data_IF_810747672538
#
_entry.id   IF_810747672538
#
_cell.length_a   1.000
_cell.length_b   1.000
_cell.length_c   1.000
_cell.angle_alpha   90.00
_cell.angle_beta   90.00
_cell.angle_gamma   90.00
#
_symmetry.space_group_name_H-M   'P 1'
#
loop_
_entity.id
_entity.type
_entity.pdbx_description
1 polymer ?
#
# COMPACT_ATOMS: atom_id res chain seq x y z
N UNK A 1 -28.98 7.26 -10.58
CA UNK A 1 -28.51 8.69 -10.38
C UNK A 1 -27.20 8.64 -11.55
N UNK A 2 -27.26 10.09 -12.17
CA UNK A 2 -25.81 10.12 -12.94
C UNK A 2 -25.35 11.18 -12.05
N UNK A 3 -23.96 11.27 -12.60
CA UNK A 3 -22.83 11.78 -11.58
C UNK A 3 -22.02 12.53 -12.86
N UNK A 4 -22.11 13.70 -13.11
CA UNK A 4 -20.67 14.24 -14.08
C UNK A 4 -19.47 15.25 -13.23
N UNK A 5 -18.85 14.56 -13.47
CA UNK A 5 -17.04 15.63 -13.49
C UNK A 5 -16.75 16.37 -14.35
N UNK A 6 -17.15 17.44 -14.51
CA UNK A 6 -16.73 18.75 -15.19
C UNK A 6 -15.36 19.36 -15.12
N UNK A 7 -14.87 20.11 -15.74
CA UNK A 7 -13.57 20.80 -15.85
C UNK A 7 -11.96 20.01 -15.36
N UNK A 8 -12.06 18.71 -15.01
CA UNK A 8 -10.99 17.93 -14.46
C UNK A 8 -9.98 17.48 -15.71
N UNK A 9 -8.59 17.68 -15.20
CA UNK A 9 -7.27 17.14 -15.92
C UNK A 9 -7.63 15.30 -15.26
N UNK A 10 -7.75 14.84 -16.66
CA UNK A 10 -7.81 13.26 -16.54
C UNK A 10 -6.31 12.80 -16.69
N UNK A 11 -6.00 12.02 -16.02
CA UNK A 11 -5.17 11.15 -15.67
C UNK A 11 -4.47 9.74 -15.72
N UNK A 12 -4.36 9.08 -16.80
CA UNK A 12 -4.20 7.79 -16.98
C UNK A 12 -2.83 7.11 -17.06
N UNK A 13 -2.31 6.07 -16.88
CA UNK A 13 -0.78 5.99 -16.59
C UNK A 13 -0.34 6.30 -17.90
N UNK A 14 -0.62 5.95 -19.41
CA UNK A 14 -0.44 6.43 -20.30
C UNK A 14 -0.79 8.22 -21.03
N UNK A 15 -1.72 8.82 -20.62
CA UNK A 15 -2.12 9.78 -21.13
C UNK A 15 -3.09 10.74 -20.34
N UNK A 16 -2.77 12.14 -20.43
CA UNK A 16 -3.56 13.14 -19.67
C UNK A 16 -3.90 14.55 -20.51
N UNK A 17 -5.08 14.34 -20.33
CA UNK A 17 -6.09 15.44 -21.17
C UNK A 17 -7.64 16.22 -20.09
N UNK A 18 -7.82 16.96 -20.76
CA UNK A 18 -8.75 17.68 -20.06
C UNK A 18 -9.88 17.07 -20.83
N UNK A 19 -11.31 16.63 -19.71
CA UNK A 19 -12.45 16.31 -20.46
C UNK A 19 -13.61 15.94 -19.31
N UNK A 20 -14.95 15.93 -19.41
CA UNK A 20 -15.85 15.44 -18.46
C UNK A 20 -15.99 14.09 -18.70
N UNK A 21 -16.36 13.56 -17.07
CA UNK A 21 -16.94 12.28 -17.22
C UNK A 21 -18.44 12.01 -16.75
N UNK A 22 -18.66 11.17 -17.74
CA UNK A 22 -20.25 11.15 -17.19
C UNK A 22 -20.26 9.54 -16.30
N UNK A 23 -20.64 9.71 -14.97
CA UNK A 23 -21.02 8.13 -14.39
C UNK A 23 -22.48 7.73 -14.60
N UNK A 24 -22.79 6.70 -15.08
CA UNK A 24 -24.30 5.56 -14.78
C UNK A 24 -24.10 4.55 -14.51
N UNK A 25 -25.05 4.21 -13.76
CA UNK A 25 -25.17 2.75 -13.32
C UNK A 25 -23.92 2.33 -12.73
N UNK A 26 -22.84 2.96 -11.73
CA UNK A 26 -21.61 2.58 -10.82
C UNK A 26 -20.60 2.21 -12.16
N UNK A 27 -20.36 2.96 -13.70
CA UNK A 27 -19.46 3.18 -14.43
C UNK A 27 -19.60 4.07 -15.37
N UNK A 28 -18.04 4.41 -15.95
CA UNK A 28 -18.04 5.46 -16.68
C UNK A 28 -18.90 5.27 -17.95
N UNK A 29 -19.81 6.09 -17.76
CA UNK A 29 -20.64 5.91 -19.46
C UNK A 29 -20.20 6.79 -20.22
N UNK A 30 -19.77 7.94 -20.78
CA UNK A 30 -18.54 8.68 -21.30
C UNK A 30 -17.66 9.42 -20.94
N UNK A 31 -16.78 9.80 -21.66
CA UNK A 31 -15.60 10.35 -21.68
C UNK A 31 -15.59 11.89 -22.86
N UNK A 32 -16.00 12.88 -22.32
CA UNK A 32 -15.78 13.99 -23.80
C UNK A 32 -15.54 15.65 -23.56
N UNK A 33 -15.71 16.44 -24.58
CA UNK A 33 -15.92 17.88 -23.72
C UNK A 33 -17.24 18.47 -23.71
N UNK A 34 -18.13 17.50 -23.98
CA UNK A 34 -19.60 18.11 -23.91
C UNK A 34 -19.99 17.94 -22.76
N UNK A 35 -20.72 19.17 -22.45
CA UNK A 35 -21.59 19.16 -21.25
C UNK A 35 -22.63 17.92 -20.70
N UNK A 36 -22.68 17.58 -19.63
CA UNK A 36 -23.61 15.96 -19.59
C UNK A 36 -24.50 16.56 -18.82
N UNK A 37 -26.07 15.91 -18.77
CA UNK A 37 -27.04 16.15 -17.53
C UNK A 37 -26.61 15.52 -16.84
N UNK A 38 -26.98 15.77 -15.81
CA UNK A 38 -26.51 14.59 -14.61
C UNK A 38 -27.60 15.06 -13.57
N UNK A 39 -27.51 14.25 -12.38
CA UNK A 39 -28.51 14.75 -11.32
C UNK A 39 -27.24 15.09 -10.07
N UNK A 40 -25.91 15.29 -10.03
CA UNK A 40 -25.13 15.54 -8.86
C UNK A 40 -23.84 16.06 -10.12
N UNK A 41 -23.58 17.27 -10.28
CA UNK A 41 -22.03 17.50 -11.03
C UNK A 41 -21.03 17.79 -9.58
N UNK A 42 -19.90 17.28 -9.86
CA UNK A 42 -18.49 17.50 -9.41
C UNK A 42 -18.21 18.51 -9.86
N UNK A 43 -17.73 19.71 -9.81
CA UNK A 43 -16.61 20.83 -10.87
C UNK A 43 -14.97 20.39 -10.17
N UNK A 44 -14.43 19.41 -10.78
CA UNK A 44 -12.71 19.48 -10.86
C UNK A 44 -11.62 20.22 -11.68
N UNK A 45 -12.36 21.79 -11.86
CA UNK A 45 -11.72 22.91 -12.37
C UNK A 45 -10.35 22.75 -11.31
N UNK A 46 -9.30 22.74 -11.97
CA UNK A 46 -7.86 22.79 -11.46
C UNK A 46 -7.20 21.83 -10.72
N UNK A 47 -8.09 20.58 -11.04
CA UNK A 47 -7.88 19.23 -10.50
C UNK A 47 -7.38 18.25 -11.50
N UNK A 48 -6.93 17.24 -10.56
CA UNK A 48 -6.79 15.71 -11.66
C UNK A 48 -7.58 14.64 -11.11
N UNK A 49 -8.40 14.33 -12.10
CA UNK A 49 -9.22 13.44 -12.07
C UNK A 49 -8.66 11.57 -12.11
N UNK A 50 -7.97 10.32 -11.48
CA UNK A 50 -7.53 9.82 -11.89
C UNK A 50 -8.22 8.28 -11.33
N UNK A 51 -7.86 7.16 -12.06
CA UNK A 51 -9.03 5.77 -11.31
C UNK A 51 -8.74 5.74 -9.71
N UNK A 52 -9.35 5.21 -9.18
CA UNK A 52 -9.34 5.10 -7.75
C UNK A 52 -7.83 4.29 -7.72
N UNK A 53 -7.63 4.43 -6.27
CA UNK A 53 -6.21 3.98 -6.01
C UNK A 53 -5.91 2.79 -5.72
N UNK A 54 -5.10 1.74 -5.44
CA UNK A 54 -5.17 0.60 -5.17
C UNK A 54 -4.30 0.73 -4.22
N UNK A 55 -4.71 0.37 -3.19
CA UNK A 55 -3.03 -0.08 -1.91
C UNK A 55 -3.29 -1.62 -1.88
N UNK A 56 -1.75 -2.02 -2.23
CA UNK A 56 -1.74 -3.43 -2.02
C UNK A 56 -1.08 -3.75 -0.64
N UNK A 57 -0.96 -3.49 0.52
CA UNK A 57 -0.41 -3.44 1.41
C UNK A 57 -1.48 -2.80 2.53
N UNK A 58 -2.17 -3.33 3.53
CA UNK A 58 -2.76 -2.42 4.79
C UNK A 58 -3.13 -3.44 5.59
N UNK A 59 -2.75 -2.58 6.92
CA UNK A 59 -3.16 -3.78 8.26
C UNK A 59 -4.50 -3.19 9.15
N UNK A 60 -5.66 -3.35 8.50
CA UNK A 60 -6.68 -3.25 9.38
C UNK A 60 -7.12 -3.41 10.47
N UNK A 61 -6.32 -4.63 11.47
CA UNK A 61 -6.18 -5.04 12.77
C UNK A 61 -7.32 -6.02 13.14
N UNK A 62 -8.80 -5.98 12.16
CA UNK A 62 -9.56 -6.64 12.09
C UNK A 62 -9.73 -8.09 11.35
N UNK A 63 -10.14 -9.29 11.87
CA UNK A 63 -10.72 -9.27 13.74
C UNK A 63 -9.61 -8.93 14.45
N UNK A 64 -9.91 -8.87 15.74
CA UNK A 64 -9.15 -8.94 17.38
C UNK A 64 -8.42 -8.02 17.80
N UNK A 65 -7.74 -6.75 16.75
CA UNK A 65 -7.21 -6.01 17.74
C UNK A 65 -8.22 -4.59 16.51
N UNK A 66 -9.62 -4.17 16.70
CA UNK A 66 -9.89 -3.09 16.55
C UNK A 66 -10.23 -2.20 17.27
N UNK A 67 -9.27 -2.00 18.35
CA UNK A 67 -9.05 -0.63 19.14
C UNK A 67 -8.35 -0.24 18.32
N UNK A 68 -7.12 -0.29 17.48
CA UNK A 68 -5.73 0.17 16.96
C UNK A 68 -6.57 0.49 15.71
N UNK A 69 -7.24 -0.11 14.91
CA UNK A 69 -7.91 -0.07 13.61
C UNK A 69 -9.02 -0.76 13.52
N UNK A 70 -10.13 -0.93 12.80
CA UNK A 70 -10.77 -1.94 11.61
C UNK A 70 -11.50 -1.71 10.14
N UNK A 71 -11.92 -2.55 10.02
CA UNK A 71 -12.16 -3.03 8.35
C UNK A 71 -13.09 -1.58 8.16
N UNK A 72 -14.14 -0.63 8.80
CA UNK A 72 -14.59 0.49 8.71
C UNK A 72 -13.78 1.87 9.02
N UNK A 73 -12.84 1.83 10.01
CA UNK A 73 -12.29 3.52 9.83
C UNK A 73 -11.35 2.81 9.05
N UNK A 74 -10.33 1.83 8.74
CA UNK A 74 -9.20 1.85 7.86
C UNK A 74 -10.30 1.84 6.22
N UNK A 75 -11.25 1.42 6.00
CA UNK A 75 -12.53 1.92 4.81
C UNK A 75 -12.85 3.32 5.04
N UNK A 76 -12.38 3.81 5.89
CA UNK A 76 -12.65 5.50 6.22
C UNK A 76 -11.60 6.36 5.77
N UNK A 77 -10.42 5.56 5.89
CA UNK A 77 -9.20 6.32 5.96
C UNK A 77 -8.55 6.02 4.69
N UNK A 78 -8.90 5.35 3.76
CA UNK A 78 -8.52 4.62 2.39
C UNK A 78 -9.23 5.78 1.85
N UNK A 79 -10.49 5.45 1.61
CA UNK A 79 -11.75 6.64 0.70
C UNK A 79 -10.63 8.06 1.16
N UNK A 80 -10.60 8.46 1.87
CA UNK A 80 -10.08 9.81 2.48
C UNK A 80 -8.82 10.16 1.94
N UNK A 81 -8.44 9.19 1.56
CA UNK A 81 -6.64 8.83 0.94
C UNK A 81 -7.25 9.05 -0.52
N UNK A 82 -8.32 8.69 -1.23
CA UNK A 82 -8.55 8.50 -2.67
C UNK A 82 -8.32 6.83 -3.27
N UNK A 83 -8.34 6.17 -1.87
CA UNK A 83 -8.52 4.46 -2.69
C UNK A 83 -9.76 4.02 -2.75
N UNK A 84 -9.42 2.89 -3.36
CA UNK A 84 -11.23 2.59 -3.51
C UNK A 84 -10.90 1.01 -3.46
N UNK A 85 -9.72 -0.07 -3.10
CA UNK A 85 -9.52 -0.94 -3.38
C UNK A 85 -7.98 -1.17 -1.97
N UNK A 86 -7.98 -1.95 -1.60
CA UNK A 86 -7.25 -2.59 -0.71
C UNK A 86 -6.86 -3.66 -0.50
N UNK A 87 -5.67 -4.41 0.02
CA UNK A 87 -5.26 -5.48 0.13
C UNK A 87 -4.95 -5.43 1.63
N UNK A 88 -5.44 -6.35 1.85
CA UNK A 88 -5.17 -6.51 3.82
C UNK A 88 -4.84 -7.72 4.11
N UNK A 89 -3.83 -7.60 4.85
CA UNK A 89 -2.61 -8.66 5.31
C UNK A 89 -3.42 -10.10 6.32
N UNK A 90 -2.62 -10.44 6.65
CA UNK A 90 -3.04 -12.44 6.87
C UNK A 90 -2.83 -11.61 8.71
N UNK A 91 -2.06 -10.86 9.40
CA UNK A 91 -1.63 -10.75 10.61
C UNK A 91 -2.85 -10.32 11.14
N UNK A 92 -4.21 -10.94 11.83
CA UNK A 92 -4.81 -10.06 12.32
C UNK A 92 -4.82 -11.43 13.74
N UNK A 93 -5.73 -11.64 14.48
CA UNK A 93 -6.25 -12.33 15.53
C UNK A 93 -7.45 -12.46 15.35
N UNK A 94 -8.03 -13.78 15.53
CA UNK A 94 -6.83 -15.12 14.61
C UNK A 94 -6.46 -14.37 13.23
N UNK A 95 -5.73 -15.81 12.63
CA UNK A 95 -4.75 -15.08 11.70
C UNK A 95 -6.02 -15.35 10.31
N UNK A 96 -5.56 -14.81 9.52
CA UNK A 96 -6.63 -15.21 8.16
C UNK A 96 -5.70 -16.02 7.39
N UNK A 97 -5.54 -17.41 7.90
CA UNK A 97 -5.43 -18.64 7.98
C UNK A 97 -6.11 -20.01 7.32
N UNK A 98 -7.48 -19.46 7.31
CA UNK A 98 -8.60 -20.56 7.10
C UNK A 98 -10.03 -19.45 6.41
N UNK A 99 -10.40 -20.01 5.89
CA UNK A 99 -11.63 -19.55 4.60
C UNK A 99 -12.70 -18.90 5.38
N UNK A 100 -13.05 -18.88 6.59
CA UNK A 100 -14.44 -18.11 7.59
C UNK A 100 -13.70 -16.98 8.00
N UNK A 101 -12.35 -16.79 7.45
CA UNK A 101 -11.99 -15.11 8.46
C UNK A 101 -12.24 -14.59 7.35
N UNK A 102 -11.32 -15.29 6.26
CA UNK A 102 -11.17 -14.68 4.61
C UNK A 102 -12.53 -13.97 4.18
N UNK A 103 -13.77 -14.99 4.20
CA UNK A 103 -15.23 -14.37 3.90
C UNK A 103 -15.53 -13.78 5.37
N UNK A 104 -15.46 -13.74 6.17
CA UNK A 104 -15.70 -12.39 7.09
C UNK A 104 -15.36 -10.94 7.42
N UNK A 105 -14.11 -11.16 6.85
CA UNK A 105 -13.49 -9.78 6.17
C UNK A 105 -13.92 -9.16 5.30
N UNK A 106 -14.21 -10.55 4.02
CA UNK A 106 -15.25 -9.44 2.68
C UNK A 106 -16.60 -8.88 3.43
N UNK A 107 -17.38 -10.19 3.74
CA UNK A 107 -18.36 -9.30 3.98
C UNK A 107 -18.34 -7.83 5.10
N UNK A 108 -17.76 -7.98 6.16
CA UNK A 108 -17.77 -6.89 6.71
C UNK A 108 -17.46 -5.38 6.22
N UNK A 109 -16.77 -5.56 4.78
CA UNK A 109 -15.89 -4.55 4.10
C UNK A 109 -17.49 -4.22 3.14
N UNK A 110 -17.92 -5.14 2.61
CA UNK A 110 -18.87 -5.32 1.72
C UNK A 110 -20.18 -4.54 2.57
N UNK A 111 -20.37 -4.89 3.59
CA UNK A 111 -21.19 -4.52 4.59
C UNK A 111 -21.19 -2.98 4.97
N UNK A 112 -20.07 -2.64 4.57
CA UNK A 112 -19.55 -1.10 4.84
C UNK A 112 -19.87 0.00 3.94
N UNK A 113 -19.20 -1.02 2.41
CA UNK A 113 -20.08 -0.38 0.90
C UNK A 113 -18.83 0.79 0.89
N UNK A 114 -17.36 1.20 1.38
CA UNK A 114 -16.90 2.33 1.10
C UNK A 114 -15.45 1.88 -0.11
N UNK A 115 -14.86 0.53 0.60
CA UNK A 115 -13.64 -0.06 -0.66
C UNK A 115 -14.34 -1.60 -1.02
N UNK A 116 -13.30 -1.58 -2.18
CA UNK A 116 -13.85 -3.26 -2.35
C UNK A 116 -11.70 -3.97 -0.94
N UNK A 117 -12.35 -4.80 -0.48
CA UNK A 117 -11.07 -5.14 0.47
C UNK A 117 -11.07 -6.62 -0.04
N UNK A 118 -9.93 -6.73 -0.75
CA UNK A 118 -9.00 -8.02 -1.19
C UNK A 118 -8.10 -8.94 -0.03
N UNK A 119 -8.60 -10.02 0.39
CA UNK A 119 -7.71 -10.13 1.60
C UNK A 119 -6.83 -10.78 0.90
N UNK A 120 -5.53 -10.44 1.59
CA UNK A 120 -3.91 -11.51 1.68
C UNK A 120 -4.15 -12.93 2.57
N UNK A 121 -4.28 -13.64 2.33
CA UNK A 121 -4.46 -14.83 3.65
C UNK A 121 -2.75 -15.35 4.12
N UNK A 122 -2.56 -16.07 4.83
CA UNK A 122 -1.38 -16.72 5.21
C UNK A 122 -0.73 -17.32 4.47
N UNK A 123 0.38 -17.42 3.96
CA UNK A 123 1.68 -18.81 3.57
C UNK A 123 1.54 -19.48 4.53
N UNK A 124 1.89 -19.65 6.07
CA UNK A 124 1.68 -20.62 6.78
C UNK A 124 0.54 -20.41 7.88
N UNK A 125 0.24 -21.70 8.76
CA UNK A 125 -0.70 -21.40 9.28
C UNK A 125 -0.18 -21.18 10.86
N UNK A 126 -1.28 -20.39 11.22
CA UNK A 126 -0.92 -18.92 12.72
C UNK A 126 0.78 -18.63 12.17
N UNK A 127 0.93 -18.29 10.94
CA UNK A 127 2.02 -17.67 10.73
C UNK A 127 2.92 -17.35 11.36
N UNK A 128 3.40 -19.26 11.54
CA UNK A 128 4.05 -20.35 12.05
C UNK A 128 5.43 -20.41 11.45
N UNK A 129 5.43 -20.52 10.38
CA UNK A 129 6.80 -20.82 9.40
C UNK A 129 6.79 -22.30 8.59
N UNK A 130 5.82 -23.10 9.67
CA UNK A 130 6.55 -24.57 9.38
C UNK A 130 5.79 -25.15 8.60
N UNK A 131 3.77 -24.63 8.43
CA UNK A 131 3.09 -25.63 7.78
C UNK A 131 2.02 -24.63 6.79
N UNK A 132 2.26 -25.01 5.56
CA UNK A 132 1.19 -23.85 4.81
C UNK A 132 0.34 -24.28 4.70
N UNK A 133 -1.09 -23.40 4.18
CA UNK A 133 -2.51 -23.16 4.62
C UNK A 133 -2.62 -24.08 3.40
N UNK A 134 -4.24 -24.21 3.31
CA UNK A 134 -4.97 -24.63 2.56
C UNK A 134 -5.51 -23.77 1.69
N UNK A 135 -4.53 -23.46 0.35
CA UNK A 135 -4.28 -22.23 -0.35
C UNK A 135 -5.70 -22.33 -1.15
N UNK A 136 -6.09 -23.35 -1.42
CA UNK A 136 -7.35 -23.58 -2.51
C UNK A 136 -8.26 -23.59 -1.55
N UNK A 137 -8.44 -23.64 -0.53
CA UNK A 137 -9.76 -23.11 0.24
C UNK A 137 -9.94 -21.47 0.29
N UNK A 138 -9.04 -21.33 0.70
CA UNK A 138 -8.63 -19.72 0.21
C UNK A 138 -9.24 -18.74 -0.47
N UNK A 139 -8.39 -19.24 -1.45
CA UNK A 139 -8.56 -18.86 -2.42
C UNK A 139 -10.17 -18.86 -3.15
N UNK A 140 -11.17 -20.28 -3.14
CA UNK A 140 -12.41 -20.22 -2.97
C UNK A 140 -13.53 -18.94 -2.23
N UNK A 141 -12.94 -18.88 -1.02
CA UNK A 141 -12.85 -18.18 -0.28
C UNK A 141 -12.84 -16.49 -0.53
N UNK A 142 -11.64 -16.22 -1.46
CA UNK A 142 -11.82 -14.91 -2.08
C UNK A 142 -10.02 -14.33 -1.61
N UNK A 143 -9.87 -15.14 -0.91
CA UNK A 143 -8.03 -14.51 -0.73
C UNK A 143 -7.33 -14.26 -2.17
N UNK A 144 -6.58 -13.13 -2.44
CA UNK A 144 -6.17 -12.97 -4.02
C UNK A 144 -4.71 -13.41 -3.73
N UNK A 145 -4.29 -13.63 -2.56
CA UNK A 145 -2.29 -13.18 -2.59
C UNK A 145 -2.30 -13.87 -1.02
N UNK A 146 -1.34 -14.29 -0.48
CA UNK A 146 -0.68 -15.39 0.45
C UNK A 146 0.82 -14.16 1.20
N UNK A 147 0.72 -13.81 2.31
CA UNK A 147 2.04 -13.46 3.30
C UNK A 147 1.71 -13.71 4.50
N UNK A 148 2.76 -13.78 5.03
CA UNK A 148 3.34 -14.03 6.58
C UNK A 148 3.96 -12.83 6.81
N UNK A 149 3.29 -11.68 6.40
CA UNK A 149 3.71 -10.38 6.69
C UNK A 149 3.77 -10.27 8.28
N UNK A 150 5.19 -9.50 8.53
CA UNK A 150 5.22 -8.95 10.00
C UNK A 150 5.56 -10.41 10.95
N UNK A 151 6.29 -11.72 10.48
CA UNK A 151 6.43 -12.71 10.78
C UNK A 151 6.86 -13.33 9.47
N UNK A 152 7.89 -13.08 8.98
CA UNK A 152 8.79 -14.05 7.62
C UNK A 152 8.97 -15.48 7.47
N UNK A 153 8.28 -16.38 6.30
CA UNK A 153 9.05 -17.65 6.21
C UNK A 153 10.21 -17.77 6.22
N UNK A 154 10.90 -18.27 6.89
CA UNK A 154 12.32 -18.07 7.22
C UNK A 154 12.71 -19.08 6.51
N UNK A 155 11.88 -20.82 6.23
CA UNK A 155 12.28 -21.75 5.56
C UNK A 155 11.74 -21.68 4.30
N UNK A 156 13.29 -21.70 3.35
CA UNK A 156 13.27 -21.89 2.05
C UNK A 156 12.38 -23.21 1.62
N UNK A 157 12.13 -24.58 2.36
CA UNK A 157 11.58 -25.12 2.01
C UNK A 157 9.75 -25.17 1.71
N UNK A 158 9.68 -24.17 2.37
CA UNK A 158 8.15 -23.68 3.38
C UNK A 158 7.72 -22.79 2.33
N UNK A 159 8.74 -21.67 1.68
CA UNK A 159 8.61 -21.04 1.31
C UNK A 159 8.32 -21.29 -0.54
N UNK A 160 9.02 -22.35 -0.88
CA UNK A 160 9.09 -22.86 -2.12
C UNK A 160 7.90 -23.65 -2.16
N UNK A 161 7.58 -24.57 -1.92
CA UNK A 161 6.19 -24.84 -1.32
C UNK A 161 5.09 -24.10 -1.80
N UNK A 162 4.66 -22.62 -0.44
CA UNK A 162 4.11 -21.98 -1.03
C UNK A 162 3.89 -21.26 -2.12
N UNK A 163 5.22 -21.37 -3.54
CA UNK A 163 5.24 -20.50 -4.22
C UNK A 163 4.71 -21.35 -5.44
N UNK A 164 4.78 -22.98 -5.45
CA UNK A 164 4.40 -24.15 -6.22
C UNK A 164 3.34 -24.20 -5.43
N UNK A 165 2.76 -23.71 -4.78
CA UNK A 165 1.15 -24.35 -4.63
C UNK A 165 0.30 -23.28 -4.96
N UNK A 166 0.54 -21.55 -4.61
CA UNK A 166 -0.08 -20.34 -4.84
C UNK A 166 0.35 -20.33 -6.61
N UNK A 167 0.66 -20.75 -7.01
CA UNK A 167 1.03 -20.80 -8.92
C UNK A 167 -0.39 -21.39 -9.22
N UNK A 168 -0.53 -22.73 -8.34
CA UNK A 168 -1.47 -23.08 -9.45
C UNK A 168 -2.86 -23.20 -9.61
N UNK A 169 -3.14 -21.56 -8.78
CA UNK A 169 -4.66 -21.17 -8.75
C UNK A 169 -4.66 -19.49 -9.42
N UNK A 170 -3.23 -19.85 -10.16
CA UNK A 170 -2.94 -18.34 -10.70
C UNK A 170 -2.54 -17.08 -9.75
N UNK A 171 -2.53 -17.20 -8.38
CA UNK A 171 -2.16 -16.47 -7.02
C UNK A 171 -0.46 -16.31 -7.40
N UNK A 172 0.15 -15.31 -6.10
CA UNK A 172 1.12 -14.92 -5.61
C UNK A 172 1.31 -14.90 -4.36
N UNK A 173 2.93 -15.10 -4.20
CA UNK A 173 2.87 -15.21 -2.20
C UNK A 173 4.23 -13.75 -2.59
N UNK A 174 3.36 -12.97 -1.57
CA UNK A 174 3.81 -11.09 -1.02
C UNK A 174 5.13 -11.81 -0.29
N UNK A 175 6.06 -11.47 -0.04
CA UNK A 175 7.25 -11.44 0.97
C UNK A 175 7.54 -10.29 1.99
N UNK A 176 7.28 -10.62 3.14
CA UNK A 176 7.66 -9.79 4.21
C UNK A 176 9.20 -10.15 3.74
N UNK A 177 10.35 -9.87 3.21
CA UNK A 177 11.61 -10.18 3.31
C UNK A 177 12.66 -9.95 4.39
N UNK A 178 13.04 -11.06 5.43
CA UNK A 178 13.31 -10.62 6.67
C UNK A 178 14.38 -12.06 6.55
N UNK A 179 15.49 -12.13 6.96
CA UNK A 179 16.25 -12.89 7.72
C UNK A 179 16.05 -12.63 9.36
N UNK A 180 15.07 -12.97 9.83
CA UNK A 180 15.22 -12.96 11.31
C UNK A 180 16.39 -13.37 12.07
N UNK A 181 17.53 -14.06 11.32
CA UNK A 181 18.94 -14.61 12.22
C UNK A 181 19.40 -13.12 12.69
N UNK A 182 19.69 -12.13 11.91
CA UNK A 182 20.20 -11.41 11.66
C UNK A 182 19.38 -9.99 12.25
N UNK A 183 18.14 -9.87 13.17
CA UNK A 183 17.48 -8.98 13.58
C UNK A 183 17.87 -8.50 15.13
N UNK A 184 18.41 -9.02 15.88
CA UNK A 184 19.26 -9.10 16.91
C UNK A 184 18.54 -8.35 17.60
N UNK A 185 17.09 -8.34 17.74
CA UNK A 185 16.63 -6.97 18.56
C UNK A 185 16.14 -5.84 18.52
N UNK A 186 17.08 -5.61 17.17
CA UNK A 186 16.83 -4.16 16.76
C UNK A 186 15.78 -3.38 16.42
N UNK A 187 15.67 -2.17 16.69
CA UNK A 187 15.04 -1.21 16.55
C UNK A 187 14.93 0.03 15.74
N UNK A 188 16.15 -0.07 14.59
CA UNK A 188 16.33 0.77 13.76
C UNK A 188 17.50 0.52 12.57
N UNK A 189 17.29 0.68 11.48
CA UNK A 189 18.44 0.68 11.07
C UNK A 189 19.82 0.76 11.77
N UNK A 190 20.57 -0.43 11.74
CA UNK A 190 22.46 -0.57 11.83
C UNK A 190 23.18 0.46 11.35
N UNK A 191 23.24 1.09 11.78
CA UNK A 191 24.47 2.05 11.02
C UNK A 191 24.78 3.64 12.31
N UNK A 192 25.38 4.80 11.23
CA UNK A 192 25.98 5.96 12.25
C UNK A 192 24.86 6.44 12.65
N UNK A 193 23.48 6.49 12.51
CA UNK A 193 22.36 6.97 13.47
C UNK A 193 22.32 6.06 14.39
N UNK A 194 22.02 4.84 14.87
CA UNK A 194 21.79 3.87 15.98
C UNK A 194 22.56 3.83 16.76
N UNK A 195 24.06 4.15 16.28
CA UNK A 195 25.40 4.33 17.02
C UNK A 195 25.22 5.56 18.40
N UNK A 196 25.08 6.47 17.69
CA UNK A 196 24.58 8.08 17.98
C UNK A 196 23.45 8.15 19.11
N UNK A 197 22.49 7.43 18.74
CA UNK A 197 20.99 7.52 19.79
C UNK A 197 21.80 5.98 20.89
N UNK A 198 22.41 5.13 20.67
CA UNK A 198 22.49 3.78 21.80
C UNK A 198 21.46 3.36 21.42
N UNK A 199 20.83 3.12 20.14
CA UNK A 199 19.95 1.87 20.19
C UNK A 199 20.12 1.00 19.29
N UNK A 200 20.07 -0.55 19.69
CA UNK A 200 20.38 -1.68 18.30
C UNK A 200 19.66 -1.14 17.32
N UNK A 201 20.76 -1.41 16.41
CA UNK A 201 20.48 -1.71 14.77
C UNK A 201 20.00 -2.86 14.26
N UNK A 202 19.50 -2.92 13.31
CA UNK A 202 19.03 -3.97 12.58
C UNK A 202 19.65 -4.19 11.22
N UNK A 203 20.80 -5.14 10.65
CA UNK A 203 21.38 -4.70 9.62
C UNK A 203 20.73 -4.85 8.06
N UNK A 204 21.13 -3.83 7.25
CA UNK A 204 20.74 -4.14 6.01
C UNK A 204 20.80 -5.36 5.70
N UNK A 205 21.54 -6.08 5.35
CA UNK A 205 21.88 -7.07 4.30
C UNK A 205 20.67 -8.46 5.19
N UNK A 206 19.79 -8.71 6.42
CA UNK A 206 18.84 -9.03 6.65
C UNK A 206 17.47 -9.16 5.53
N UNK A 207 17.48 -8.23 5.16
CA UNK A 207 16.61 -7.74 3.91
C UNK A 207 17.18 -8.55 2.67
N UNK A 208 18.49 -8.09 2.08
CA UNK A 208 19.22 -8.50 1.14
C UNK A 208 19.15 -10.29 1.02
N UNK A 209 19.55 -10.39 1.89
CA UNK A 209 19.33 -11.80 1.50
C UNK A 209 18.17 -13.06 1.77
N UNK A 210 17.19 -12.07 2.34
CA UNK A 210 15.87 -12.65 2.32
C UNK A 210 15.31 -12.54 0.73
N UNK A 211 15.46 -11.46 0.37
CA UNK A 211 15.63 -11.15 -1.25
C UNK A 211 16.07 -11.73 -2.00
N UNK A 212 17.32 -12.03 -2.23
CA UNK A 212 17.89 -12.89 -2.78
C UNK A 212 17.63 -14.21 -2.64
N UNK A 213 17.64 -15.06 -1.65
CA UNK A 213 16.40 -16.57 -1.30
C UNK A 213 15.20 -16.18 -2.30
N UNK A 214 14.28 -15.09 -1.79
CA UNK A 214 12.93 -15.61 -2.60
C UNK A 214 12.88 -15.39 -4.43
N UNK A 215 14.09 -14.92 -4.43
CA UNK A 215 13.94 -14.17 -5.98
C UNK A 215 14.72 -15.80 -6.52
N UNK A 216 15.87 -16.79 -5.84
CA UNK A 216 16.29 -18.24 -6.15
C UNK A 216 14.94 -18.91 -6.28
N UNK A 217 14.66 -18.46 -5.40
CA UNK A 217 12.98 -19.56 -4.99
C UNK A 217 11.87 -19.32 -6.37
N UNK A 218 11.89 -17.95 -6.61
CA UNK A 218 10.84 -17.57 -7.87
C UNK A 218 11.45 -18.41 -9.31
N UNK A 219 12.62 -18.68 -9.49
CA UNK A 219 13.49 -18.83 -11.00
C UNK A 219 13.01 -20.10 -10.70
N UNK A 220 13.57 -21.02 -9.49
CA UNK A 220 13.45 -22.53 -9.41
C UNK A 220 11.87 -22.83 -9.99
N UNK A 221 10.71 -22.61 -9.27
CA UNK A 221 9.39 -22.76 -9.45
C UNK A 221 8.59 -21.87 -10.52
N UNK A 222 9.66 -20.97 -11.17
CA UNK A 222 8.69 -19.53 -12.20
C UNK A 222 7.28 -19.44 -11.70
N UNK A 223 7.29 -19.41 -10.48
CA UNK A 223 5.81 -18.53 -9.60
C UNK A 223 6.13 -17.07 -9.60
N UNK A 224 5.04 -16.58 -9.32
CA UNK A 224 5.67 -14.76 -9.18
C UNK A 224 5.38 -14.43 -7.81
N UNK A 225 6.63 -14.23 -7.16
CA UNK A 225 7.07 -13.19 -5.94
C UNK A 225 6.62 -11.75 -5.94
N UNK A 226 6.41 -11.09 -5.05
CA UNK A 226 6.21 -9.72 -4.80
C UNK A 226 6.52 -9.39 -3.49
N UNK A 227 7.85 -8.31 -3.87
CA UNK A 227 8.77 -8.23 -2.71
C UNK A 227 8.26 -7.20 -2.01
N UNK A 228 7.71 -7.44 -1.09
CA UNK A 228 6.85 -6.03 0.02
C UNK A 228 7.82 -4.59 0.58
N UNK A 229 7.48 -3.76 0.69
CA UNK A 229 7.86 -2.26 1.20
C UNK A 229 9.60 -2.57 0.93
N UNK A 230 10.08 -2.72 -0.25
CA UNK A 230 11.42 -2.50 -0.15
C UNK A 230 12.14 -1.33 0.19
N UNK A 231 13.54 -1.35 0.65
CA UNK A 231 13.96 -0.59 1.90
C UNK A 231 14.96 0.00 1.28
N UNK A 232 15.62 -1.41 1.07
CA UNK A 232 17.72 -1.13 0.74
C UNK A 232 17.87 -1.24 -0.48
N UNK A 233 18.65 0.08 -1.17
CA UNK A 233 19.39 0.23 -2.36
C UNK A 233 19.97 -1.59 -2.78
N UNK A 234 20.42 -2.54 -2.03
CA UNK A 234 21.27 -3.43 -2.35
C UNK A 234 19.83 -4.64 -3.05
N UNK A 235 18.63 -4.64 -2.42
CA UNK A 235 17.23 -4.98 -2.47
C UNK A 235 17.52 -5.06 -3.86
N UNK A 236 17.06 -3.60 -4.11
CA UNK A 236 17.09 -2.57 -5.42
C UNK A 236 18.05 -3.48 -6.52
N UNK A 237 18.95 -3.57 -6.25
CA UNK A 237 19.83 -4.08 -7.08
C UNK A 237 19.63 -5.69 -7.74
N UNK A 238 19.25 -6.57 -6.67
CA UNK A 238 18.76 -8.14 -6.60
C UNK A 238 17.76 -8.38 -7.21
N UNK A 239 16.76 -7.41 -7.24
CA UNK A 239 15.22 -7.35 -7.87
C UNK A 239 15.65 -6.74 -9.62
N UNK A 240 16.53 -5.85 -9.51
CA UNK A 240 17.06 -5.83 -10.99
C UNK A 240 17.16 -6.50 -11.94
N UNK A 241 18.27 -7.58 -11.15
CA UNK A 241 18.71 -8.64 -11.65
C UNK A 241 17.67 -9.64 -11.81
N UNK A 242 17.18 -10.34 -11.35
CA UNK A 242 15.78 -10.89 -11.26
C UNK A 242 15.14 -10.42 -12.47
N UNK A 243 14.54 -9.45 -12.66
CA UNK A 243 13.71 -9.13 -13.49
C UNK A 243 14.26 -9.02 -15.20
N UNK A 244 15.75 -8.69 -14.93
CA UNK A 244 16.72 -8.71 -16.19
C UNK A 244 16.94 -10.04 -16.42
N UNK A 245 17.15 -10.82 -15.64
CA UNK A 245 16.84 -12.77 -16.14
C UNK A 245 15.30 -12.93 -16.42
N UNK A 246 14.27 -12.08 -16.79
CA UNK A 246 12.98 -13.09 -16.81
C UNK A 246 12.24 -13.26 -15.80
N UNK A 247 12.76 -13.20 -14.53
CA UNK A 247 12.51 -14.07 -13.29
C UNK A 247 11.01 -13.19 -12.72
N UNK A 248 9.58 -13.88 -12.64
CA UNK A 248 8.75 -13.15 -12.60
C UNK A 248 8.72 -12.64 -11.02
N UNK A 249 9.42 -11.53 -10.64
CA UNK A 249 9.02 -10.76 -9.85
C UNK A 249 8.78 -9.44 -9.98
N UNK A 250 8.33 -8.96 -8.49
CA UNK A 250 7.78 -7.63 -8.45
C UNK A 250 7.83 -6.74 -7.37
N UNK A 251 7.82 -5.65 -7.35
CA UNK A 251 8.53 -5.06 -5.29
C UNK A 251 7.31 -4.07 -5.33
N UNK A 252 7.21 -3.33 -4.37
CA UNK A 252 6.61 -2.20 -3.47
C UNK A 252 7.52 -1.51 -3.30
N UNK A 253 6.99 0.12 -3.27
CA UNK A 253 7.93 0.67 -2.24
C UNK A 253 6.60 1.58 -0.94
N UNK A 254 7.43 1.72 0.06
CA UNK A 254 6.02 3.05 0.79
C UNK A 254 6.23 4.16 0.63
N UNK A 255 5.71 5.28 0.77
CA UNK A 255 5.63 6.27 1.47
C UNK A 255 6.59 6.73 2.10
N UNK A 256 6.64 5.74 3.51
CA UNK A 256 7.55 6.23 4.39
C UNK A 256 9.51 6.34 3.60
N UNK A 257 9.57 5.08 2.92
CA UNK A 257 10.86 4.57 3.03
C UNK A 257 11.24 5.51 1.58
N UNK A 258 10.66 6.18 0.80
CA UNK A 258 10.93 7.23 -0.16
C UNK A 258 11.03 8.71 0.26
N UNK A 259 10.85 9.28 1.74
CA UNK A 259 10.43 10.39 2.15
C UNK A 259 11.30 10.48 3.49
N UNK A 260 11.43 9.67 4.10
CA UNK A 260 12.43 9.27 5.22
C UNK A 260 13.22 8.54 5.60
N UNK A 261 14.64 9.62 6.08
CA UNK A 261 16.10 8.28 6.66
C UNK A 261 15.96 8.80 7.95
N UNK A 262 16.78 7.64 8.38
CA UNK A 262 16.99 7.71 10.03
C UNK A 262 17.04 8.44 10.57
N UNK A 263 18.12 9.57 9.59
CA UNK A 263 18.31 10.61 10.48
C UNK A 263 17.25 11.58 11.04
N UNK A 264 15.76 11.42 11.18
CA UNK A 264 14.52 11.74 11.49
C UNK A 264 14.15 11.50 12.61
N UNK A 265 14.71 10.19 12.96
CA UNK A 265 14.89 9.47 14.75
C UNK A 265 15.84 10.36 15.28
N UNK A 266 17.31 10.87 14.92
CA UNK A 266 18.05 11.79 15.59
C UNK A 266 17.17 13.23 15.68
N UNK A 267 16.65 13.87 14.66
CA UNK A 267 16.22 15.06 15.08
C UNK A 267 14.85 15.42 15.74
N UNK A 268 14.25 14.26 15.55
CA UNK A 268 13.01 14.22 16.23
C UNK A 268 12.77 13.88 17.79
N UNK A 269 14.29 13.25 18.54
CA UNK A 269 14.36 13.15 19.70
C UNK A 269 13.53 11.67 20.20
N UNK A 270 13.64 10.70 19.17
CA UNK A 270 13.64 9.21 19.55
C UNK A 270 11.90 9.11 19.62
N UNK A 271 11.40 9.98 18.39
CA UNK A 271 10.14 10.04 18.09
C UNK A 271 9.27 8.23 17.78
N UNK A 272 8.95 7.87 18.35
CA UNK A 272 8.46 6.23 18.11
C UNK A 272 7.50 6.22 16.74
N UNK A 273 6.90 7.55 16.23
CA UNK A 273 6.07 7.58 14.95
C UNK A 273 7.06 7.43 13.05
N UNK A 274 8.07 7.51 14.01
CA UNK A 274 9.25 6.59 12.65
C UNK A 274 9.83 5.35 12.58
N UNK A 275 9.11 4.54 14.04
CA UNK A 275 9.43 3.24 14.06
C UNK A 275 8.92 2.54 13.01
N UNK A 276 9.86 1.83 12.12
CA UNK A 276 8.98 1.00 11.01
C UNK A 276 9.98 -0.26 10.87
N UNK A 277 9.34 -1.30 10.22
CA UNK A 277 9.65 -2.57 9.87
C UNK A 277 9.48 -2.57 8.42
N UNK A 278 10.28 -2.79 7.53
CA UNK A 278 11.76 -2.22 7.29
C UNK A 278 12.14 -1.06 7.91
N UNK A 279 13.25 -0.98 8.44
CA UNK A 279 13.21 0.43 9.32
C UNK A 279 13.73 1.71 8.09
N UNK A 280 13.63 2.43 8.76
CA UNK A 280 14.19 3.76 7.44
C UNK A 280 15.36 3.80 7.68
N UNK A 281 16.22 4.22 6.10
CA UNK A 281 17.23 3.82 6.33
C UNK A 281 17.93 5.06 6.23
N UNK A 282 19.08 4.72 5.64
CA UNK A 282 19.72 5.93 5.07
C UNK A 282 19.47 7.09 4.10
N UNK A 283 20.14 7.77 3.62
CA UNK A 283 19.91 8.94 2.71
C UNK A 283 20.08 8.50 1.47
N UNK A 284 21.67 7.57 1.46
CA UNK A 284 21.20 6.85 0.32
C UNK A 284 20.50 5.75 -0.38
N UNK A 285 19.87 4.99 0.80
CA UNK A 285 18.56 4.37 0.28
C UNK A 285 17.63 4.70 -0.40
N UNK A 286 17.12 5.99 0.15
CA UNK A 286 16.12 6.62 0.12
C UNK A 286 16.29 7.32 -1.46
N UNK A 287 17.45 7.75 -1.61
CA UNK A 287 17.82 8.21 -3.07
C UNK A 287 17.52 7.20 -3.81
N UNK A 288 18.24 5.94 -3.73
CA UNK A 288 17.80 4.68 -4.90
C UNK A 288 16.48 4.40 -4.50
N UNK A 289 15.94 4.47 -4.01
CA UNK A 289 14.13 3.73 -3.78
C UNK A 289 13.65 5.12 -4.61
N UNK A 290 13.77 6.04 -4.48
CA UNK A 290 13.60 7.03 -5.83
C UNK A 290 13.70 7.23 -6.92
N UNK A 291 14.91 6.29 -7.05
CA UNK A 291 15.12 6.53 -8.56
C UNK A 291 14.92 5.04 -9.53
N UNK A 292 14.57 4.13 -7.97
CA UNK A 292 13.47 3.04 -8.94
C UNK A 292 12.33 3.21 -9.05
N UNK A 293 11.84 4.09 -8.33
CA UNK A 293 10.60 4.39 -8.64
C UNK A 293 10.49 5.46 -9.80
N UNK A 294 11.47 6.38 -10.18
CA UNK A 294 11.57 6.99 -11.44
C UNK A 294 11.70 6.32 -12.68
N UNK A 295 12.87 5.18 -12.44
CA UNK A 295 12.87 3.90 -13.88
C UNK A 295 12.14 2.96 -13.97
N UNK A 296 11.13 2.75 -12.94
CA UNK A 296 10.05 1.95 -13.29
C UNK A 296 10.19 0.56 -12.53
N UNK A 297 11.79 0.19 -11.95
CA UNK A 297 12.20 -0.88 -11.77
C UNK A 297 11.17 -1.34 -10.15
N UNK A 298 10.67 -0.43 -9.52
CA UNK A 298 9.32 -0.48 -8.57
C UNK A 298 7.79 -0.56 -9.44
N UNK A 299 7.47 -1.46 -8.96
CA UNK A 299 5.91 -1.94 -9.96
C UNK A 299 5.21 -0.66 -9.16
N UNK A 300 4.76 -0.87 -7.74
CA UNK A 300 3.53 0.17 -6.86
C UNK A 300 4.33 0.27 -5.85
N UNK A 301 3.48 1.55 -5.35
CA UNK A 301 3.42 2.46 -4.21
C UNK A 301 2.39 1.23 -3.36
N UNK A 302 2.60 1.04 -2.18
CA UNK A 302 1.70 0.70 -1.10
C UNK A 302 1.97 1.28 0.13
N UNK A 303 1.16 1.22 0.90
CA UNK A 303 1.30 2.72 1.95
C UNK A 303 1.60 1.86 3.10
N UNK A 304 1.69 0.38 3.38
CA UNK A 304 2.05 -0.44 4.87
C UNK A 304 1.04 0.10 5.84
N UNK A 305 -0.21 0.40 5.61
CA UNK A 305 -1.00 1.37 6.65
C UNK A 305 -1.26 0.33 7.99
N UNK A 306 0.21 0.85 9.17
CA UNK A 306 -0.06 -0.13 10.33
C UNK A 306 -0.35 0.45 11.29
N UNK A 307 -1.63 0.42 12.06
CA UNK A 307 -1.96 1.06 12.69
C UNK A 307 -1.68 0.69 14.39
N UNK A 308 -1.36 1.44 15.25
CA UNK A 308 -1.27 1.72 16.43
C UNK A 308 -1.97 2.34 17.67
N UNK A 309 -2.90 1.50 18.90
CA UNK A 309 -2.97 2.89 19.70
C UNK A 309 -2.18 3.62 20.15
N UNK A 310 -2.47 4.50 20.26
CA UNK A 310 -1.56 5.97 20.91
C UNK A 310 -0.72 5.57 22.30
N UNK A 311 -1.34 4.42 23.50
CA UNK A 311 -0.83 3.93 24.42
C UNK A 311 0.34 2.84 23.86
N UNK A 312 0.82 2.65 22.92
CA UNK A 312 1.36 1.72 22.43
C UNK A 312 2.65 2.48 21.62
N UNK A 313 2.13 3.35 21.61
CA UNK A 313 3.50 4.42 20.92
C UNK A 313 3.84 5.58 22.05
N UNK A 314 3.47 5.50 22.62
CA UNK A 314 3.74 6.80 23.83
C UNK A 314 4.50 5.86 25.14
N UNK A 315 5.64 5.35 24.17
CA UNK A 315 6.49 4.76 25.48
C UNK A 315 8.10 4.78 24.84
N UNK A 316 9.43 4.18 25.63
CA UNK A 316 10.52 3.99 24.80
C UNK A 316 10.34 3.85 23.67
N UNK A 317 11.34 4.36 23.06
CA UNK A 317 11.15 3.91 21.28
C UNK A 317 12.08 2.24 21.27
N UNK A 318 12.51 1.97 22.30
CA UNK A 318 12.84 0.34 21.84
C UNK A 318 11.74 -0.66 22.15
N UNK A 319 10.57 -0.33 22.83
CA UNK A 319 9.67 -0.76 23.72
C UNK A 319 8.14 -0.95 22.41
N UNK A 320 8.35 0.36 21.63
CA UNK A 320 7.39 1.17 20.63
C UNK A 320 6.96 -0.38 19.47
N UNK A 321 5.74 -0.91 19.30
CA UNK A 321 5.76 -1.60 18.12
C UNK A 321 6.19 -0.44 16.50
N UNK A 322 6.27 -1.79 15.92
CA UNK A 322 6.42 -0.72 14.52
C UNK A 322 5.28 -0.92 13.66
N UNK A 323 5.46 0.56 12.95
CA UNK A 323 4.37 0.97 12.15
C UNK A 323 3.83 2.38 12.34
N UNK A 324 3.53 2.76 11.23
CA UNK A 324 2.42 4.05 10.64
C UNK A 324 1.54 3.83 9.79
N UNK A 325 0.77 5.16 10.17
CA UNK A 325 -0.28 5.01 9.07
C UNK A 325 -0.02 5.40 7.98
N UNK A 326 -0.91 5.39 6.59
CA UNK A 326 -0.12 5.51 5.46
C UNK A 326 -1.01 5.57 4.13
N UNK A 327 -2.30 5.33 4.25
CA UNK A 327 -3.43 6.13 3.25
C UNK A 327 -4.06 7.18 3.32
N UNK A 328 -3.90 8.00 4.32
CA UNK A 328 -4.17 9.73 4.00
C UNK A 328 -3.14 10.23 4.06
N UNK A 329 -1.58 9.81 3.99
CA UNK A 329 -0.41 10.42 3.49
C UNK A 329 0.33 10.04 2.05
N UNK A 330 -0.62 8.98 1.38
CA UNK A 330 -0.64 8.63 0.05
C UNK A 330 -0.48 9.57 -0.79
N UNK A 331 -1.69 10.13 -1.34
CA UNK A 331 -1.70 10.87 -2.38
C UNK A 331 -0.49 12.48 -2.32
N UNK A 332 -0.10 12.95 -0.96
CA UNK A 332 0.50 14.14 -0.87
C UNK A 332 1.94 14.19 -0.47
N UNK A 333 2.39 12.52 -0.05
CA UNK A 333 3.93 12.01 -0.33
C UNK A 333 3.93 11.56 -1.78
N UNK A 334 3.05 11.10 -2.69
CA UNK A 334 3.07 10.69 -3.68
C UNK A 334 3.36 12.20 -4.58
N UNK A 335 2.63 13.10 -4.77
CA UNK A 335 2.62 14.08 -5.40
C UNK A 335 4.19 15.18 -5.17
N UNK A 336 4.34 15.08 -4.07
CA UNK A 336 5.62 15.48 -3.60
C UNK A 336 7.01 15.24 -4.32
N UNK A 337 6.52 13.90 -4.60
CA UNK A 337 8.00 13.26 -5.76
C UNK A 337 7.70 13.67 -7.29
N UNK A 338 6.00 14.01 -7.65
CA UNK A 338 5.67 14.54 -8.72
C UNK A 338 6.41 16.13 -8.50
N UNK A 339 6.26 17.01 -8.03
CA UNK A 339 6.36 18.08 -7.58
C UNK A 339 7.86 18.69 -7.95
N UNK A 340 9.02 17.35 -7.02
CA UNK A 340 9.91 17.49 -7.15
C UNK A 340 10.53 16.68 -8.54
N UNK A 341 10.14 16.62 -9.61
CA UNK A 341 10.18 15.82 -11.01
C UNK A 341 11.07 14.90 -10.61
N UNK A 342 10.84 13.88 -9.66
CA UNK A 342 11.26 12.61 -9.56
C UNK A 342 10.31 11.61 -10.60
N UNK A 343 9.01 11.78 -10.86
CA UNK A 343 7.78 11.27 -11.37
C UNK A 343 7.39 11.98 -11.85
N UNK A 344 6.37 11.31 -13.30
CA UNK A 344 5.42 12.28 -13.62
C UNK A 344 3.87 11.83 -13.29
N UNK A 345 2.51 12.61 -13.61
CA UNK A 345 1.52 12.33 -12.79
C UNK A 345 0.84 11.10 -13.23
N UNK A 346 1.61 10.60 -15.08
CA UNK A 346 1.04 9.36 -15.41
C UNK A 346 1.95 8.62 -14.85
N UNK A 347 3.11 8.41 -14.24
CA UNK A 347 3.82 7.66 -13.43
C UNK A 347 3.15 7.23 -11.88
N UNK A 348 2.55 8.66 -11.71
CA UNK A 348 1.95 8.28 -9.96
C UNK A 348 0.66 7.35 -10.56
N UNK A 349 -0.31 7.48 -11.44
CA UNK A 349 -1.30 6.41 -11.71
C UNK A 349 -0.56 5.26 -11.65
N UNK A 350 0.21 4.76 -12.77
CA UNK A 350 0.65 3.63 -13.23
C UNK A 350 1.48 2.90 -11.71
N UNK A 351 2.03 3.59 -10.85
CA UNK A 351 2.26 3.12 -9.21
C UNK A 351 1.31 2.84 -8.57
N UNK A 352 0.45 3.79 -8.80
CA UNK A 352 -0.35 3.53 -7.15
C UNK A 352 -1.75 3.11 -7.52
N UNK A 353 -2.15 2.21 -8.90
CA UNK A 353 -3.56 2.08 -9.73
C UNK A 353 -3.43 1.17 -10.52
N UNK A 354 -2.47 1.19 -11.98
CA UNK A 354 -2.93 0.83 -12.67
C UNK A 354 -2.33 -0.83 -13.01
N UNK A 355 -0.70 -0.30 -12.12
CA UNK A 355 0.27 -1.95 -12.38
C UNK A 355 -0.52 -2.40 -10.96
N UNK A 356 -1.07 -2.33 -9.98
CA UNK A 356 -1.95 -3.20 -9.04
C UNK A 356 -3.17 -3.19 -10.10
N UNK A 357 -3.89 -3.02 -10.41
CA UNK A 357 -4.99 -3.52 -11.09
C UNK A 357 -4.20 -4.75 -12.26
N UNK A 358 -3.49 -4.45 -12.65
CA UNK A 358 -2.91 -5.41 -13.84
C UNK A 358 -2.59 -7.20 -13.22
N UNK A 359 -1.58 -6.34 -12.14
CA UNK A 359 -0.50 -7.98 -11.19
C UNK A 359 -2.28 -8.38 -10.31
N UNK A 360 -3.51 -7.67 -10.21
CA UNK A 360 -4.49 -8.36 -9.56
C UNK A 360 -5.18 -8.99 -10.59
N UNK A 361 -5.32 -9.06 -11.69
CA UNK A 361 -5.60 -8.93 -13.19
C UNK A 361 -7.53 -8.55 -13.02
N UNK A 362 -7.35 -7.38 -12.18
CA UNK A 362 -8.58 -6.25 -12.12
C UNK A 362 -9.33 -5.61 -13.59
N UNK A 363 -9.64 -6.06 -14.34
CA UNK A 363 -9.95 -5.63 -15.63
C UNK A 363 -10.51 -4.70 -15.93
N UNK A 364 -11.49 -4.22 -14.70
CA UNK A 364 -12.52 -3.09 -14.81
C UNK A 364 -12.15 -2.06 -14.05
N UNK A 365 -10.94 -1.74 -13.73
CA UNK A 365 -10.16 -0.99 -12.57
C UNK A 365 -8.95 -0.22 -13.37
N UNK A 366 -8.31 0.41 -12.24
CA UNK A 366 -6.98 0.90 -12.91
C UNK A 366 -6.60 2.48 -13.73
N UNK A 367 -7.69 2.22 -14.94
CA UNK A 367 -7.95 3.09 -15.80
C UNK A 367 -9.33 4.10 -15.98
N UNK A 368 -9.68 5.04 -16.22
CA UNK A 368 -10.65 5.81 -16.83
C UNK A 368 -11.01 5.76 -17.89
N UNK A 369 -11.64 4.83 -18.27
CA UNK A 369 -11.94 4.98 -19.87
C UNK A 369 -13.53 4.05 -20.18
N UNK A 370 -14.43 4.67 -20.98
CA UNK A 370 -15.70 4.06 -21.10
C UNK A 370 -16.10 2.38 -20.56
N UNK A 371 -17.08 2.30 -19.95
CA UNK A 371 -17.50 1.16 -19.79
C UNK A 371 -16.81 0.26 -18.28
N UNK A 372 -15.66 0.93 -18.22
CA UNK A 372 -15.18 0.65 -16.90
C UNK A 372 -15.90 1.14 -15.37
N UNK A 373 -15.70 0.51 -14.25
CA UNK A 373 -15.95 0.78 -13.11
C UNK A 373 -15.89 2.56 -12.77
N UNK A 374 -16.55 2.72 -12.86
CA UNK A 374 -16.16 4.52 -11.53
C UNK A 374 -15.94 4.30 -10.29
N UNK A 375 -14.91 3.91 -10.20
CA UNK A 375 -13.89 3.85 -8.88
C UNK A 375 -12.99 5.23 -9.73
N UNK A 376 -13.09 6.26 -8.99
CA UNK A 376 -12.67 7.69 -9.26
C UNK A 376 -11.82 8.54 -7.96
N UNK A 377 -10.71 8.80 -7.84
CA UNK A 377 -10.38 9.78 -7.09
C UNK A 377 -9.89 11.34 -7.73
N UNK A 378 -10.71 12.43 -7.37
CA UNK A 378 -10.84 14.10 -7.48
C UNK A 378 -9.98 14.74 -6.60
N UNK A 379 -8.30 14.75 -7.36
CA UNK A 379 -7.50 14.97 -6.42
C UNK A 379 -6.89 16.69 -6.43
N UNK A 380 -7.22 17.34 -5.60
CA UNK A 380 -7.00 18.91 -5.78
C UNK A 380 -4.77 18.70 -5.34
N UNK A 381 -4.39 19.16 -5.94
CA UNK A 381 -3.03 19.26 -6.20
C UNK A 381 -2.45 20.30 -5.30
N UNK A 382 -3.31 21.40 -5.23
CA UNK A 382 -2.64 22.63 -4.27
C UNK A 382 -3.31 22.64 -3.29
N UNK A 383 -4.64 21.82 -2.58
CA UNK A 383 -4.82 22.65 -1.24
C UNK A 383 -3.94 22.15 0.24
N UNK A 384 -3.81 22.75 0.52
CA UNK A 384 -3.20 23.09 2.12
C UNK A 384 -4.15 22.77 3.20
N UNK A 385 -3.49 21.63 4.15
CA UNK A 385 -4.32 21.49 5.43
C UNK A 385 -3.57 20.68 6.27
N UNK A 386 -3.68 20.94 7.55
CA UNK A 386 -3.33 20.40 8.42
C UNK A 386 -3.46 18.75 8.87
N UNK A 387 -2.79 18.21 8.93
CA UNK A 387 -3.14 16.51 8.87
C UNK A 387 -3.61 16.22 10.56
N UNK A 388 -4.58 16.81 11.21
CA UNK A 388 -4.88 16.04 12.33
C UNK A 388 -6.03 15.03 12.50
N UNK A 389 -6.58 15.62 13.75
CA UNK A 389 -7.64 14.51 14.13
C UNK A 389 -8.91 14.89 13.16
N UNK A 390 -9.31 15.87 12.90
CA UNK A 390 -10.56 16.35 11.88
C UNK A 390 -10.29 15.86 11.03
N UNK A 391 -9.07 15.90 10.21
CA UNK A 391 -8.93 15.17 8.79
C UNK A 391 -8.65 13.54 9.37
N UNK A 392 -7.94 12.83 9.89
CA UNK A 392 -7.81 11.90 10.28
C UNK A 392 -9.09 11.01 10.03
N UNK A 393 -9.38 9.73 9.77
CA UNK A 393 -10.56 8.79 9.90
C UNK A 393 -9.65 7.31 10.03
N UNK A 394 -8.65 7.10 10.30
CA UNK A 394 -8.04 5.88 11.23
C UNK A 394 -8.38 5.99 12.49
N UNK A 395 -8.74 5.32 13.44
CA UNK A 395 -8.80 5.19 14.73
C UNK A 395 -7.24 5.48 15.29
N UNK A 396 -6.11 5.28 15.00
CA UNK A 396 -4.79 5.43 15.15
C UNK A 396 -4.23 6.97 14.37
N UNK A 397 -3.74 7.53 15.03
CA UNK A 397 -2.73 8.56 14.74
C UNK A 397 -1.11 8.10 14.87
N UNK A 398 -0.53 7.23 14.58
CA UNK A 398 1.29 6.89 14.93
C UNK A 398 1.90 7.02 13.36
N UNK A 399 1.77 8.58 12.86
CA UNK A 399 1.84 8.93 11.67
C UNK A 399 3.40 10.23 12.14
N UNK A 400 4.59 10.64 11.46
CA UNK A 400 5.48 11.34 11.86
C UNK A 400 4.76 13.07 11.32
N UNK A 401 3.50 12.30 10.40
CA UNK A 401 2.86 13.98 10.01
C UNK A 401 1.99 14.14 10.35
N UNK A 402 1.73 13.38 11.19
CA UNK A 402 0.52 13.84 12.50
C UNK A 402 0.60 15.44 12.83
N UNK A 403 -0.15 16.62 13.04
CA UNK A 403 -0.18 17.69 13.15
C UNK A 403 0.46 18.62 12.33
N UNK A 404 1.22 18.05 10.63
CA UNK A 404 2.00 18.92 10.23
C UNK A 404 1.04 19.39 9.10
N UNK A 405 1.47 20.68 8.38
CA UNK A 405 0.85 21.11 7.19
C UNK A 405 1.19 19.93 5.64
N UNK A 406 0.30 19.32 5.20
CA UNK A 406 0.88 18.62 3.88
C UNK A 406 -0.39 19.90 2.79
N UNK A 407 0.35 19.38 1.68
CA UNK A 407 0.11 19.66 0.34
C UNK A 407 -0.35 18.68 -0.48
N UNK A 408 -1.66 18.94 -1.11
CA UNK A 408 -2.02 18.03 -1.90
C UNK A 408 -3.48 16.91 -1.26
N UNK A 409 -4.61 16.85 -1.47
CA UNK A 409 -5.59 15.73 -1.29
C UNK A 409 -6.28 15.27 -2.34
N UNK A 410 -6.80 14.15 -1.69
CA UNK A 410 -8.20 12.92 -2.63
C UNK A 410 -9.66 14.63 -2.31
N UNK A 411 -9.83 15.10 -2.71
CA UNK A 411 -11.16 16.27 -2.49
C UNK A 411 -12.01 15.78 -2.71
N UNK A 412 -12.61 14.03 -3.33
CA UNK A 412 -14.02 13.53 -3.95
C UNK A 412 -13.54 11.97 -4.46
N UNK A 413 -13.65 11.59 -3.66
CA UNK A 413 -13.80 9.63 -3.91
C UNK A 413 -14.66 9.15 -4.19
N UNK A 414 -15.37 8.39 -5.58
CA UNK A 414 -16.42 7.82 -5.94
C UNK A 414 -15.75 6.16 -6.12
N UNK A 415 -16.69 5.30 -5.62
CA UNK A 415 -16.66 3.59 -5.62
C UNK A 415 -17.90 3.26 -6.19
N UNK A 416 -17.20 2.70 -7.49
CA UNK A 416 -18.52 2.35 -8.33
C UNK A 416 -19.96 3.34 -8.73
N UNK A 417 -19.30 4.41 -8.74
CA UNK A 417 -20.83 5.38 -8.99
C UNK A 417 -20.77 5.99 -7.86
N UNK A 418 -20.59 5.70 -6.65
CA UNK A 418 -21.23 6.09 -5.43
C UNK A 418 -20.21 7.44 -4.87
N UNK A 419 -20.50 8.26 -4.42
CA UNK A 419 -19.52 9.66 -3.46
C UNK A 419 -19.52 8.47 -2.62
N UNK A 420 -18.00 8.28 -2.13
CA UNK A 420 -17.52 7.89 -0.91
C UNK A 420 -17.37 8.46 0.17
N UNK A 421 -16.46 9.57 -0.43
CA UNK A 421 -16.00 10.78 0.69
C UNK A 421 -15.59 12.12 -0.10
N UNK A 422 -15.54 13.00 0.93
CA UNK A 422 -15.79 14.56 0.33
C UNK A 422 -14.63 15.33 1.32
N UNK A 423 -13.55 15.84 0.79
CA UNK A 423 -13.05 16.82 1.69
C UNK A 423 -13.72 17.74 2.84
N UNK A 424 -13.45 17.83 4.10
CA UNK A 424 -14.00 18.45 4.85
C UNK A 424 -15.38 18.64 4.97
N UNK A 425 -16.11 17.06 4.86
CA UNK A 425 -17.16 16.96 5.44
C UNK A 425 -17.21 15.74 6.29
#
# INVERSE_FOLDING_TARGET
>A
MKIAIINGTIVNSDEKFKANILIENGKIAKIGSEKFEADKVIDATNKLVMPGLIDMHVHFRDPGQEYKDDIISGSQAAVAGGVTTCLCMANTNPVNDNASITRAMIEKARNCGLIDLLPIAAISKGLGGNEIVEMGDLIEAGAVAFSDDGLPVTSSSVMRAALEYSSMFGSFCISHSEDCSLCRQGVMHEGKVSAILGLRGMAREKEEIAVSRDMLLAKLTKAHIHIAHVSSEYSLKIIEMGKKEGINITCEATPHHFSFSDDEILKNAYDTNFKMSPPLREVSDVKAVREALKSGLIDVIATDHAPHHTDEKIVEFDKAPFGIIGLQTLVPLTLKLVNEGVISLERMVELTSTNAAKMLNLKDKGRLAEGMLADIAVIDPEIEYIYDEKINRSKSVNSPLFGKKLKGAATTTIKSGKIVYEFGK
#
